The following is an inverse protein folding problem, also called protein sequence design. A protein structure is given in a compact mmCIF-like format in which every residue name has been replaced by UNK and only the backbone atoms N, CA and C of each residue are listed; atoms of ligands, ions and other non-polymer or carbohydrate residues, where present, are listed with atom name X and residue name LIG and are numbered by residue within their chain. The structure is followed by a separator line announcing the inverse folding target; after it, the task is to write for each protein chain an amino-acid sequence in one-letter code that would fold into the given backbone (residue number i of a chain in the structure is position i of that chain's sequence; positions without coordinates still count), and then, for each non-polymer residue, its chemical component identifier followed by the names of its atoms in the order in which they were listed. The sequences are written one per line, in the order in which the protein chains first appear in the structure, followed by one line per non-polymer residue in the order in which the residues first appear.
data_IF_384194897182
#
_entry.id   IF_384194897182
#
_cell.length_a   1.000
_cell.length_b   1.000
_cell.length_c   1.000
_cell.angle_alpha   90.00
_cell.angle_beta   90.00
_cell.angle_gamma   90.00
#
_symmetry.space_group_name_H-M   'P 1'
#
loop_
_entity.id
_entity.type
_entity.pdbx_description
1 polymer ?
#
# COMPACT_ATOMS: atom_id res chain seq x y z
N UNK A 1 -1.43 32.54 26.15
CA UNK A 1 -0.71 31.12 25.66
C UNK A 1 0.16 30.99 24.06
N UNK A 2 0.78 30.45 24.04
CA UNK A 2 1.61 30.49 23.09
C UNK A 2 1.06 28.85 22.13
N UNK A 3 1.29 29.45 20.77
CA UNK A 3 1.05 28.81 19.47
C UNK A 3 1.60 27.98 19.35
N UNK A 4 1.10 26.45 19.39
CA UNK A 4 2.57 25.01 19.11
C UNK A 4 2.75 25.52 17.78
N UNK A 5 3.90 25.27 17.50
CA UNK A 5 4.99 25.29 16.51
C UNK A 5 5.60 24.18 16.52
N UNK A 6 5.21 22.80 15.16
CA UNK A 6 6.42 22.00 14.84
C UNK A 6 6.77 22.31 14.02
N UNK A 7 8.57 21.87 14.64
CA UNK A 7 9.69 22.48 13.74
C UNK A 7 10.14 21.54 12.66
N UNK A 8 9.81 19.91 13.12
CA UNK A 8 9.59 19.35 11.49
C UNK A 8 8.83 19.18 10.46
N UNK A 9 7.51 19.95 10.79
CA UNK A 9 6.53 20.09 9.65
C UNK A 9 6.80 20.07 8.44
N UNK A 10 7.95 20.71 7.80
CA UNK A 10 8.18 20.56 6.26
C UNK A 10 9.09 18.82 5.84
N UNK A 11 9.60 18.53 6.78
CA UNK A 11 9.83 17.11 6.78
C UNK A 11 8.75 16.06 6.69
N UNK A 12 7.59 16.48 7.69
CA UNK A 12 6.62 15.72 7.92
C UNK A 12 5.73 15.71 6.86
N UNK A 13 5.56 16.99 5.62
CA UNK A 13 4.92 16.92 4.70
C UNK A 13 5.77 16.43 3.38
N UNK A 14 7.23 16.40 3.22
CA UNK A 14 8.03 15.32 2.27
C UNK A 14 7.88 13.86 2.53
N UNK A 15 7.40 13.25 3.73
CA UNK A 15 7.36 12.34 3.83
C UNK A 15 6.11 11.89 3.75
N UNK A 16 5.09 12.77 4.00
CA UNK A 16 3.65 12.10 3.46
C UNK A 16 3.95 12.49 1.88
N UNK A 17 4.39 13.16 1.10
CA UNK A 17 4.37 13.12 -0.61
C UNK A 17 4.93 11.76 -1.07
N UNK A 18 6.09 11.18 -0.21
CA UNK A 18 6.75 10.21 0.06
C UNK A 18 6.20 9.04 -0.08
N UNK A 19 5.20 8.81 0.62
CA UNK A 19 4.43 7.62 0.92
C UNK A 19 3.58 7.39 0.32
N UNK A 20 2.49 8.51 -0.25
CA UNK A 20 1.66 9.01 -1.17
C UNK A 20 1.62 8.11 -2.05
N UNK A 21 3.01 8.57 -2.76
CA UNK A 21 3.47 8.43 -3.87
C UNK A 21 4.34 6.62 -3.82
N UNK A 22 4.72 6.26 -2.84
CA UNK A 22 5.18 4.76 -2.68
C UNK A 22 3.52 4.17 -2.91
N UNK A 23 2.69 4.40 -2.06
CA UNK A 23 1.46 3.60 -1.87
C UNK A 23 0.99 3.50 -3.46
N UNK A 24 1.02 4.37 -4.39
CA UNK A 24 0.34 4.23 -5.81
C UNK A 24 1.33 3.31 -6.62
N UNK A 25 2.71 3.37 -6.48
CA UNK A 25 3.23 2.80 -7.23
C UNK A 25 3.32 1.61 -6.38
N UNK A 26 2.41 1.10 -5.54
CA UNK A 26 2.82 -0.06 -5.01
C UNK A 26 0.88 -1.38 -5.12
N UNK A 27 0.37 0.13 -5.43
CA UNK A 27 -0.93 -0.03 -5.92
C UNK A 27 -1.07 -0.37 -7.45
N UNK A 28 -0.26 0.25 -8.19
CA UNK A 28 0.17 -0.08 -9.70
C UNK A 28 0.69 -1.60 -9.70
N UNK A 29 1.65 -2.18 -8.90
CA UNK A 29 2.13 -3.26 -9.35
C UNK A 29 1.16 -4.40 -8.63
N UNK A 30 0.45 -4.02 -7.95
CA UNK A 30 -0.75 -4.95 -7.33
C UNK A 30 -1.67 -5.17 -8.62
N UNK A 31 -2.02 -4.13 -9.45
CA UNK A 31 -2.86 -4.41 -10.21
C UNK A 31 -2.03 -4.97 -11.86
N UNK A 32 -0.76 -4.64 -11.80
CA UNK A 32 0.18 -5.32 -12.96
C UNK A 32 0.17 -6.78 -12.68
N UNK A 33 0.36 -7.42 -10.93
CA UNK A 33 0.53 -8.42 -10.56
C UNK A 33 -0.91 -9.30 -10.94
N UNK A 34 -2.28 -8.93 -10.33
CA UNK A 34 -3.17 -9.40 -10.68
C UNK A 34 -3.92 -9.58 -12.26
N UNK A 35 -3.49 -8.72 -13.21
CA UNK A 35 -3.78 -8.77 -14.65
C UNK A 35 -3.02 -10.38 -15.17
N UNK A 36 -1.80 -10.19 -14.54
CA UNK A 36 -1.14 -11.20 -14.73
C UNK A 36 -1.02 -12.88 -14.78
N UNK A 37 -2.15 -12.58 -13.56
CA UNK A 37 -2.52 -13.89 -13.00
C UNK A 37 -3.58 -14.56 -13.60
N UNK A 38 -4.37 -13.45 -13.85
CA UNK A 38 -5.73 -13.33 -14.96
C UNK A 38 -5.44 -14.00 -16.17
N UNK A 39 -4.57 -13.73 -17.21
CA UNK A 39 -3.65 -13.54 -18.58
C UNK A 39 -3.59 -15.04 -18.24
N UNK A 40 -2.70 -15.41 -17.01
CA UNK A 40 -2.17 -17.21 -16.76
C UNK A 40 -3.53 -18.00 -16.77
N UNK A 41 -4.67 -17.53 -15.64
CA UNK A 41 -5.36 -18.21 -15.91
C UNK A 41 -6.42 -18.63 -17.33
N UNK A 42 -6.42 -17.49 -17.60
CA UNK A 42 -7.33 -17.11 -19.08
C UNK A 42 -6.75 -18.28 -20.69
N UNK A 43 -4.94 -18.16 -20.54
CA UNK A 43 -4.53 -19.20 -20.67
C UNK A 43 -4.71 -21.07 -20.97
N UNK A 44 -4.72 -21.21 -19.49
CA UNK A 44 -4.95 -22.19 -18.88
C UNK A 44 -5.90 -22.91 -19.68
N UNK A 45 -7.26 -22.01 -19.27
CA UNK A 45 -8.84 -22.12 -19.80
C UNK A 45 -8.38 -22.36 -21.15
N UNK A 46 -7.58 -21.52 -22.12
CA UNK A 46 -7.58 -22.24 -23.49
C UNK A 46 -7.24 -23.44 -23.56
N UNK A 47 -6.27 -23.81 -23.03
CA UNK A 47 -5.59 -25.46 -23.12
C UNK A 47 -6.73 -26.35 -22.78
N UNK A 48 -7.44 -25.68 -21.94
CA UNK A 48 -8.15 -26.82 -21.47
C UNK A 48 -9.38 -27.21 -21.93
N UNK A 49 -10.08 -26.06 -23.13
CA UNK A 49 -11.17 -26.11 -23.89
C UNK A 49 -10.05 -26.74 -25.42
N UNK A 50 -9.55 -26.55 -25.58
CA UNK A 50 -8.38 -27.43 -26.67
C UNK A 50 -8.51 -28.66 -26.05
N UNK A 51 -7.83 -29.18 -25.10
CA UNK A 51 -7.79 -30.53 -24.47
C UNK A 51 -9.31 -31.24 -24.73
N UNK A 52 -10.29 -30.39 -24.39
CA UNK A 52 -11.77 -31.09 -24.20
C UNK A 52 -12.27 -31.34 -25.79
N UNK A 53 -12.10 -30.42 -25.94
CA UNK A 53 -11.98 -29.99 -27.79
C UNK A 53 -11.26 -31.70 -28.64
N UNK A 54 -10.04 -31.52 -28.79
CA UNK A 54 -9.50 -32.71 -28.98
C UNK A 54 -10.21 -34.58 -28.40
N UNK A 55 -10.22 -34.33 -27.07
CA UNK A 55 -10.85 -35.75 -26.40
C UNK A 55 -12.32 -36.06 -27.14
N UNK A 56 -13.07 -34.89 -27.52
CA UNK A 56 -14.54 -35.26 -27.79
C UNK A 56 -14.33 -35.29 -29.27
N UNK A 57 -13.39 -35.13 -30.24
CA UNK A 57 -13.05 -35.32 -31.58
C UNK A 57 -12.82 -36.60 -31.80
N UNK A 58 -11.98 -37.42 -31.02
CA UNK A 58 -12.18 -39.27 -30.97
C UNK A 58 -12.73 -39.96 -30.29
N UNK A 59 -14.00 -39.24 -29.94
CA UNK A 59 -15.34 -39.86 -29.62
C UNK A 59 -16.25 -39.96 -30.62
N UNK A 60 -16.62 -38.93 -31.09
CA UNK A 60 -17.52 -38.42 -32.39
C UNK A 60 -16.83 -39.19 -33.74
N UNK A 61 -17.75 -38.64 -34.55
CA UNK A 61 -17.31 -38.43 -36.10
C UNK A 61 -16.12 -38.23 -36.41
N UNK A 62 -15.07 -38.65 -36.84
CA UNK A 62 -13.63 -38.52 -36.47
C UNK A 62 -13.25 -37.74 -38.06
N UNK A 63 -13.39 -36.26 -37.73
CA UNK A 63 -12.89 -35.00 -38.77
C UNK A 63 -11.25 -34.67 -38.80
N UNK A 64 -10.87 -35.21 -39.87
CA UNK A 64 -9.31 -35.31 -40.06
C UNK A 64 -8.99 -33.71 -39.45
N UNK A 65 -9.74 -32.45 -40.26
CA UNK A 65 -8.52 -31.28 -40.64
C UNK A 65 -9.43 -29.98 -39.37
N UNK A 66 -10.60 -30.70 -38.96
CA UNK A 66 -10.83 -29.88 -37.31
C UNK A 66 -10.03 -30.92 -36.07
N UNK A 67 -9.88 -32.00 -36.40
CA UNK A 67 -8.79 -32.74 -35.38
C UNK A 67 -7.28 -32.16 -35.20
N UNK A 68 -7.01 -31.45 -36.24
CA UNK A 68 -5.58 -30.83 -36.77
C UNK A 68 -5.65 -29.50 -36.21
N UNK A 69 -6.91 -28.51 -36.69
CA UNK A 69 -7.08 -27.14 -36.23
C UNK A 69 -7.28 -27.24 -34.67
N UNK A 70 -7.66 -27.96 -33.72
CA UNK A 70 -7.40 -28.44 -32.25
C UNK A 70 -6.39 -28.57 -31.96
N UNK A 71 -5.73 -29.26 -32.61
CA UNK A 71 -4.25 -29.85 -31.89
C UNK A 71 -3.35 -28.66 -31.78
N UNK A 72 -3.38 -27.89 -33.03
CA UNK A 72 -2.52 -26.99 -33.27
C UNK A 72 -2.86 -25.03 -32.20
N UNK A 73 -3.93 -25.27 -32.15
CA UNK A 73 -4.65 -24.45 -31.41
C UNK A 73 -4.07 -24.72 -29.66
N UNK A 74 -4.15 -25.96 -29.80
CA UNK A 74 -3.45 -26.52 -28.03
C UNK A 74 -1.94 -26.56 -28.16
N UNK A 75 -1.08 -26.55 -29.01
CA UNK A 75 0.48 -26.31 -29.03
C UNK A 75 0.82 -24.84 -29.15
N UNK A 76 -0.45 -24.05 -29.78
CA UNK A 76 -0.20 -22.64 -29.19
C UNK A 76 -0.02 -21.83 -28.11
N UNK A 77 -1.44 -22.75 -27.59
CA UNK A 77 -1.58 -21.80 -25.93
C UNK A 77 -1.04 -22.39 -25.17
N UNK A 78 -0.85 -23.86 -25.48
CA UNK A 78 0.72 -24.66 -24.33
C UNK A 78 1.52 -23.65 -24.50
N UNK A 79 2.30 -23.50 -25.69
CA UNK A 79 3.51 -22.80 -25.84
C UNK A 79 3.90 -21.18 -25.25
N UNK A 80 1.98 -20.91 -24.99
CA UNK A 80 2.03 -19.23 -24.33
C UNK A 80 1.95 -19.27 -23.35
N UNK A 81 1.96 -20.55 -22.36
CA UNK A 81 1.97 -21.07 -20.82
C UNK A 81 2.84 -20.27 -20.07
N UNK A 82 4.34 -21.11 -20.52
CA UNK A 82 5.74 -20.62 -19.77
C UNK A 82 6.11 -19.08 -19.85
N UNK A 83 5.67 -18.52 -20.56
CA UNK A 83 6.04 -16.60 -21.18
C UNK A 83 5.12 -16.45 -19.64
N UNK A 84 3.71 -16.93 -20.05
CA UNK A 84 2.46 -16.44 -18.60
C UNK A 84 3.00 -16.58 -17.42
N UNK A 85 3.54 -17.27 -16.56
CA UNK A 85 3.81 -17.82 -16.21
C UNK A 85 5.15 -17.15 -15.44
N UNK A 86 6.29 -17.11 -16.22
CA UNK A 86 7.26 -15.98 -16.19
C UNK A 86 6.92 -14.83 -15.62
N UNK A 87 5.83 -13.94 -16.28
CA UNK A 87 5.16 -12.44 -16.11
C UNK A 87 4.69 -12.56 -14.95
N UNK A 88 4.27 -13.46 -14.32
CA UNK A 88 3.50 -13.92 -12.72
C UNK A 88 4.79 -13.71 -12.07
N UNK A 89 5.61 -14.45 -12.09
CA UNK A 89 6.60 -14.37 -11.28
C UNK A 89 7.42 -13.12 -10.95
N UNK A 90 7.37 -12.29 -12.68
CA UNK A 90 8.42 -11.06 -12.41
C UNK A 90 7.56 -10.00 -11.95
N UNK A 91 6.32 -10.10 -12.07
CA UNK A 91 5.46 -9.28 -11.43
C UNK A 91 5.01 -9.14 -10.03
N UNK A 92 5.23 -10.27 -9.62
CA UNK A 92 5.33 -10.75 -8.33
C UNK A 92 6.25 -10.07 -7.51
N UNK A 93 7.57 -10.27 -7.81
CA UNK A 93 8.63 -9.99 -7.46
C UNK A 93 8.56 -8.23 -7.24
N UNK A 94 7.80 -7.79 -7.92
CA UNK A 94 7.74 -6.26 -8.62
C UNK A 94 7.12 -5.90 -7.22
N UNK A 95 5.97 -6.83 -6.94
CA UNK A 95 5.00 -6.23 -6.47
C UNK A 95 5.33 -6.25 -5.11
N UNK A 96 6.32 -7.44 -4.62
CA UNK A 96 7.15 -7.44 -3.15
C UNK A 96 7.89 -6.25 -2.89
N UNK A 97 8.86 -5.79 -3.73
CA UNK A 97 9.50 -4.48 -3.65
C UNK A 97 9.48 -3.35 -3.40
N UNK A 98 7.85 -2.86 -4.29
CA UNK A 98 7.20 -1.67 -4.31
C UNK A 98 6.35 -1.73 -2.56
N UNK A 99 5.71 -3.02 -2.35
CA UNK A 99 5.47 -3.14 -1.08
C UNK A 99 6.57 -2.89 0.36
N UNK A 100 7.74 -3.12 0.02
CA UNK A 100 9.32 -3.22 1.05
C UNK A 100 9.41 -1.34 0.92
N UNK A 101 9.58 -1.04 -0.09
CA UNK A 101 9.34 0.55 0.05
C UNK A 101 8.05 1.47 0.13
N UNK A 102 7.18 0.94 0.28
CA UNK A 102 6.05 1.81 0.73
C UNK A 102 5.85 1.78 1.96
N UNK A 103 6.47 0.56 2.64
CA UNK A 103 6.04 0.18 4.34
C UNK A 103 7.50 1.06 5.05
N UNK A 104 8.66 0.68 4.20
CA UNK A 104 9.57 1.90 4.88
C UNK A 104 9.23 3.27 4.44
N UNK A 105 8.78 4.07 3.60
CA UNK A 105 8.28 5.11 3.88
C UNK A 105 7.03 5.10 4.78
N UNK A 106 6.26 4.59 4.76
CA UNK A 106 4.98 4.59 5.57
C UNK A 106 5.73 4.98 7.35
N UNK A 107 6.60 3.83 7.12
CA UNK A 107 7.27 4.16 9.04
C UNK A 107 8.13 5.01 9.22
N UNK A 108 8.51 6.04 8.08
CA UNK A 108 8.81 7.44 8.19
C UNK A 108 8.24 8.17 8.62
N UNK A 109 7.27 8.23 7.96
CA UNK A 109 6.21 9.18 8.01
C UNK A 109 5.59 8.79 9.38
N UNK A 110 4.94 7.91 10.11
CA UNK A 110 4.73 7.44 11.17
C UNK A 110 5.66 7.63 11.91
N UNK A 111 7.36 7.65 12.15
CA UNK A 111 8.34 8.56 13.04
C UNK A 111 8.15 9.76 13.49
N UNK A 112 7.74 10.35 12.27
CA UNK A 112 7.21 12.24 12.64
C UNK A 112 6.30 12.44 13.46
N UNK A 113 5.27 11.96 12.69
CA UNK A 113 3.86 11.94 13.55
C UNK A 113 4.20 11.74 15.11
N UNK A 114 4.79 10.75 15.06
CA UNK A 114 5.00 10.56 16.83
C UNK A 114 5.71 11.25 17.56
N UNK A 115 6.72 11.92 16.95
CA UNK A 115 7.37 13.06 17.14
C UNK A 115 6.49 14.37 17.74
N UNK A 116 5.54 14.59 16.62
CA UNK A 116 4.58 15.91 16.43
C UNK A 116 3.89 15.44 17.65
N UNK A 117 3.04 14.54 18.16
CA UNK A 117 2.33 13.99 18.96
C UNK A 117 3.21 14.34 20.35
N UNK A 118 4.21 13.80 20.47
CA UNK A 118 5.11 13.48 21.90
C UNK A 118 5.38 15.50 22.18
N UNK A 119 5.81 15.97 21.17
CA UNK A 119 5.96 17.72 21.42
C UNK A 119 4.70 18.48 21.70
N UNK A 120 3.90 18.02 20.95
CA UNK A 120 2.33 18.44 21.54
C UNK A 120 1.96 18.26 22.64
N UNK A 121 2.16 16.73 22.97
CA UNK A 121 1.77 16.85 24.50
C UNK A 121 2.73 17.58 25.77
N UNK A 122 4.07 17.37 25.53
CA UNK A 122 4.81 18.09 25.76
C UNK A 122 4.60 19.70 25.77
N UNK A 123 4.19 20.47 24.90
CA UNK A 123 3.74 21.95 25.11
C UNK A 123 2.68 21.97 25.54
N UNK A 124 1.44 20.85 25.58
CA UNK A 124 0.05 21.06 26.54
C UNK A 124 0.86 21.61 28.16
N UNK A 125 1.10 20.33 28.62
CA UNK A 125 1.62 20.12 30.29
C UNK A 125 2.28 21.07 29.90
N UNK A 126 3.44 22.27 29.07
CA UNK A 126 4.15 23.66 29.69
C UNK A 126 2.99 24.62 29.46
N UNK A 127 2.08 24.74 28.68
CA UNK A 127 0.97 25.80 29.04
C UNK A 127 -0.01 25.19 30.02
N UNK A 128 -0.07 23.72 30.64
CA UNK A 128 -1.40 24.02 31.69
C UNK A 128 -0.20 24.52 33.01
N UNK A 129 1.14 24.13 32.66
CA UNK A 129 2.14 24.69 34.12
C UNK A 129 1.96 26.08 34.16
N UNK A 130 2.00 26.78 32.70
CA UNK A 130 2.13 28.22 32.74
C UNK A 130 1.13 29.15 33.56
N UNK A 131 -0.45 28.60 32.89
CA UNK A 131 -1.49 28.86 33.37
C UNK A 131 -1.61 28.82 34.71
N UNK A 132 -1.37 27.65 35.97
CA UNK A 132 -1.34 27.19 36.85
C UNK A 132 -0.78 27.78 37.66
N UNK A 133 0.55 28.35 37.70
CA UNK A 133 1.25 29.81 37.66
C UNK A 133 0.64 30.73 38.05
N UNK A 134 0.28 31.50 36.88
CA UNK A 134 -0.55 32.66 36.95
C UNK A 134 -1.64 32.79 37.65
N UNK A 135 -2.48 31.18 37.97
CA UNK A 135 -3.50 31.34 38.92
C UNK A 135 -3.50 31.26 40.24
N UNK A 136 -2.23 30.89 40.67
CA UNK A 136 -1.04 30.43 41.84
C UNK A 136 -0.92 32.13 42.54
N UNK A 137 -0.36 32.74 41.50
CA UNK A 137 -0.02 34.08 41.72
C UNK A 137 -0.84 34.78 41.77
N UNK A 138 -2.38 34.99 41.02
CA UNK A 138 -2.97 35.68 41.53
C UNK A 138 -4.06 35.51 42.49
N UNK A 139 -3.91 34.36 42.66
CA UNK A 139 -4.70 34.07 44.37
C UNK A 139 -3.68 34.75 45.52
N UNK A 140 -2.42 34.89 45.11
CA UNK A 140 -1.34 34.71 46.34
C UNK A 140 -1.54 36.29 46.62
N UNK A 141 -1.49 37.43 45.73
CA UNK A 141 -2.16 38.83 45.16
C UNK A 141 -3.38 38.80 46.21
N UNK A 142 -4.21 38.06 45.69
CA UNK A 142 -5.65 38.39 47.04
C UNK A 142 -5.64 38.20 47.88
N UNK A 143 -4.96 37.29 48.37
CA UNK A 143 -4.79 36.71 49.64
C UNK A 143 -4.08 37.78 50.79
N UNK A 144 -2.76 38.68 50.06
CA UNK A 144 -2.35 39.40 51.02
C UNK A 144 -2.73 40.84 50.74
N UNK A 145 -3.47 40.99 49.88
CA UNK A 145 -4.62 42.25 49.77
C UNK A 145 -5.52 42.13 51.00
N UNK A 146 -5.84 41.30 51.51
CA UNK A 146 -6.85 40.39 52.45
C UNK A 146 -6.65 40.59 53.76
N UNK A 147 -5.17 40.32 54.11
CA UNK A 147 -4.07 40.30 55.04
C UNK A 147 -3.50 41.90 55.65
N UNK A 148 -3.33 42.23 54.85
CA UNK A 148 -3.28 44.08 54.48
C UNK A 148 -4.15 45.19 55.03
N UNK A 149 -5.50 44.43 55.10
CA UNK A 149 -6.90 45.29 55.53
C UNK A 149 -7.37 44.55 56.56
#
# INVERSE_FOLDING_TARGET
MKKFRFGLRPVSVVRAHREARAREVFASAVHAYVRSEEELMNVRTRIAKFGAAIFESRRNTFDADEHAHCLQGFRRESAEEIPAERAVFTARIEMQQRRADYLEAHRELELVKRIEDKTRARHRIACDREEQAEFDDLAGRRHSRRATA
#
